data_IF_568095100664
#
_entry.id   IF_568095100664
#
_cell.length_a   1.000
_cell.length_b   1.000
_cell.length_c   1.000
_cell.angle_alpha   90.00
_cell.angle_beta   90.00
_cell.angle_gamma   90.00
#
_symmetry.space_group_name_H-M   'P 1'
#
loop_
_entity.id
_entity.type
_entity.pdbx_description
1 polymer ?
#
# COMPACT_ATOMS: atom_id res chain seq x y z
N UNK A 1 2.15 -16.15 -18.70
CA UNK A 1 2.80 -15.45 -18.45
C UNK A 1 2.68 -13.72 -18.70
N UNK A 2 2.57 -13.42 -18.00
CA UNK A 2 2.10 -12.65 -17.67
C UNK A 2 2.34 -11.89 -19.10
N UNK A 3 2.33 -11.53 -18.77
CA UNK A 3 2.51 -10.46 -20.02
C UNK A 3 2.87 -9.30 -19.39
N UNK A 4 4.58 -9.62 -19.49
CA UNK A 4 5.34 -8.60 -19.56
C UNK A 4 4.91 -7.47 -20.37
N UNK A 5 5.02 -7.92 -21.81
CA UNK A 5 5.16 -7.11 -22.52
C UNK A 5 3.83 -6.06 -22.19
N UNK A 6 3.16 -6.85 -21.93
CA UNK A 6 1.77 -5.63 -21.23
C UNK A 6 2.25 -4.98 -20.39
N UNK A 7 2.57 -5.42 -19.46
CA UNK A 7 2.96 -4.74 -18.54
C UNK A 7 3.77 -3.57 -19.19
N UNK A 8 4.98 -4.38 -19.62
CA UNK A 8 5.69 -2.94 -20.07
C UNK A 8 5.19 -2.13 -21.17
N UNK A 9 4.57 -2.41 -21.92
CA UNK A 9 3.88 -1.10 -22.67
C UNK A 9 2.97 -0.37 -22.08
N UNK A 10 2.18 -0.55 -21.10
CA UNK A 10 1.20 0.35 -20.05
C UNK A 10 2.36 1.27 -18.76
N UNK A 11 3.12 0.53 -18.72
CA UNK A 11 4.18 1.30 -17.38
C UNK A 11 4.52 2.44 -17.90
N UNK A 12 4.56 3.37 -17.22
CA UNK A 12 4.88 4.72 -17.65
C UNK A 12 6.35 4.96 -16.70
N UNK A 13 6.40 4.58 -15.56
CA UNK A 13 7.65 4.47 -15.07
C UNK A 13 7.52 4.02 -13.99
N UNK A 14 8.72 3.21 -13.44
CA UNK A 14 8.51 2.44 -12.41
C UNK A 14 9.74 2.21 -11.47
N UNK A 15 9.32 1.59 -9.85
CA UNK A 15 10.41 1.63 -9.24
C UNK A 15 10.48 0.29 -8.27
N UNK A 16 11.04 -0.09 -7.87
CA UNK A 16 10.81 -1.09 -7.02
C UNK A 16 12.10 -1.08 -5.70
N UNK A 17 11.54 -2.03 -4.36
CA UNK A 17 12.32 -1.70 -3.41
C UNK A 17 12.54 -2.88 -2.55
N UNK A 18 13.43 -3.15 -2.34
CA UNK A 18 13.65 -4.64 -1.90
C UNK A 18 13.48 -4.45 -0.28
N UNK A 19 12.48 -5.50 0.85
CA UNK A 19 12.86 -5.35 1.85
C UNK A 19 13.04 -6.73 2.63
N UNK A 20 14.08 -7.48 2.49
CA UNK A 20 13.96 -8.81 2.79
C UNK A 20 13.27 -9.81 2.30
N UNK A 21 12.81 -10.42 2.36
CA UNK A 21 12.36 -11.27 1.45
C UNK A 21 10.65 -10.85 0.53
N UNK A 22 10.39 -9.80 0.73
CA UNK A 22 9.10 -8.66 -0.05
C UNK A 22 10.24 -7.67 -0.95
N UNK A 23 9.37 -7.65 -2.14
CA UNK A 23 9.97 -6.56 -3.01
C UNK A 23 8.87 -5.80 -3.21
N UNK A 24 8.51 -4.11 -3.05
CA UNK A 24 7.16 -3.28 -3.70
C UNK A 24 7.87 -3.03 -4.66
N UNK A 25 6.76 -3.22 -5.83
CA UNK A 25 6.97 -2.64 -7.06
C UNK A 25 5.58 -1.56 -7.23
N UNK A 26 6.13 -0.60 -7.57
CA UNK A 26 5.39 0.98 -7.58
C UNK A 26 5.67 1.30 -9.12
N UNK A 27 4.70 0.62 -9.59
CA UNK A 27 4.21 1.00 -11.58
C UNK A 27 3.35 2.04 -11.66
N UNK A 28 3.36 3.27 -12.26
CA UNK A 28 2.46 3.98 -12.49
C UNK A 28 2.23 3.73 -14.20
N UNK A 29 1.30 3.24 -14.36
CA UNK A 29 0.41 2.85 -15.24
C UNK A 29 -0.49 3.99 -16.42
N UNK A 30 -0.83 3.39 -17.55
CA UNK A 30 -1.96 4.56 -18.15
C UNK A 30 -3.22 3.89 -18.48
N UNK A 31 -4.47 4.66 -18.51
CA UNK A 31 -5.20 3.92 -18.76
C UNK A 31 -5.38 4.40 -20.27
N UNK A 32 -6.31 3.95 -21.10
CA UNK A 32 -6.50 4.25 -22.41
C UNK A 32 -6.75 5.83 -22.57
N UNK A 33 -7.34 6.24 -21.79
CA UNK A 33 -7.31 7.85 -21.38
C UNK A 33 -6.52 8.86 -21.32
N UNK A 34 -5.03 8.26 -21.50
CA UNK A 34 -4.45 8.88 -20.77
C UNK A 34 -3.97 8.96 -19.33
N UNK A 35 -5.02 8.40 -18.58
CA UNK A 35 -4.88 9.01 -16.98
C UNK A 35 -4.14 8.21 -16.60
N UNK A 36 -3.32 8.29 -15.52
CA UNK A 36 -2.17 7.46 -14.48
C UNK A 36 -2.89 7.49 -13.45
N UNK A 37 -2.27 6.00 -13.50
CA UNK A 37 -2.44 5.43 -11.96
C UNK A 37 -1.72 4.76 -11.53
N UNK A 38 -1.57 3.96 -10.52
CA UNK A 38 -0.50 3.91 -9.83
C UNK A 38 -1.12 2.20 -9.05
N UNK A 39 0.25 1.09 -9.44
CA UNK A 39 -0.18 0.10 -8.82
C UNK A 39 1.02 -0.46 -7.81
N UNK A 40 0.43 -0.95 -6.55
CA UNK A 40 1.51 -1.25 -5.85
C UNK A 40 1.50 -2.81 -5.77
N UNK A 41 2.57 -3.45 -6.25
CA UNK A 41 2.46 -4.90 -5.55
C UNK A 41 3.74 -5.70 -4.76
N UNK A 42 2.98 -6.07 -3.63
CA UNK A 42 3.87 -6.71 -2.62
C UNK A 42 4.04 -8.09 -2.82
N UNK A 43 5.77 -8.55 -3.25
CA UNK A 43 5.73 -9.65 -3.99
C UNK A 43 6.68 -10.68 -2.58
N UNK A 44 6.30 -11.64 -2.05
CA UNK A 44 6.68 -12.02 -0.87
C UNK A 44 7.38 -13.46 -1.29
N UNK A 45 8.67 -13.87 -1.09
CA UNK A 45 9.10 -15.47 -1.34
C UNK A 45 9.10 -16.15 -0.06
N UNK A 46 8.57 -17.49 -0.94
CA UNK A 46 8.04 -17.99 0.30
C UNK A 46 8.40 -19.88 -0.27
N UNK A 47 8.83 -20.19 0.49
CA UNK A 47 9.51 -22.13 0.51
C UNK A 47 8.15 -22.37 0.00
N UNK A 48 8.34 -23.66 -0.80
CA UNK A 48 7.20 -24.61 -1.31
C UNK A 48 7.61 -25.69 -0.51
N UNK A 49 7.47 -26.48 0.09
CA UNK A 49 7.81 -27.67 0.88
C UNK A 49 7.29 -28.85 -0.26
N UNK A 50 5.76 -28.75 -0.63
CA UNK A 50 5.64 -29.95 -1.53
C UNK A 50 6.27 -29.95 -2.62
N UNK A 51 6.39 -29.12 -3.74
CA UNK A 51 7.74 -28.85 -4.50
C UNK A 51 8.62 -28.95 -4.13
N UNK A 52 9.71 -28.72 -3.23
CA UNK A 52 10.78 -28.43 -3.08
C UNK A 52 11.41 -27.00 -3.56
N UNK A 53 10.41 -25.93 -3.86
CA UNK A 53 10.89 -24.95 -5.01
C UNK A 53 10.64 -23.75 -4.18
N UNK A 54 11.00 -22.67 -4.39
CA UNK A 54 10.38 -21.17 -3.75
C UNK A 54 9.28 -20.61 -5.03
N UNK A 55 8.29 -20.11 -4.40
CA UNK A 55 7.20 -19.42 -4.90
C UNK A 55 7.37 -17.86 -4.74
N UNK A 56 6.49 -17.06 -5.22
CA UNK A 56 6.11 -15.65 -5.02
C UNK A 56 4.68 -15.56 -4.55
N UNK A 57 4.65 -15.20 -3.19
CA UNK A 57 2.74 -14.64 -3.11
C UNK A 57 3.08 -12.92 -3.59
N UNK A 58 2.23 -12.46 -4.31
CA UNK A 58 1.78 -11.58 -4.85
C UNK A 58 0.52 -10.63 -4.84
N UNK A 59 0.01 -9.79 -3.95
CA UNK A 59 -0.31 -8.90 -3.96
C UNK A 59 -0.53 -7.66 -4.83
N UNK A 60 -1.81 -7.21 -4.99
CA UNK A 60 -1.63 -5.66 -5.70
C UNK A 60 -2.66 -5.27 -5.15
N UNK A 61 -2.18 -3.60 -5.61
CA UNK A 61 -3.21 -2.08 -4.95
C UNK A 61 -3.04 -1.69 -6.01
N UNK A 62 -4.92 -1.11 -6.18
CA UNK A 62 -4.55 -0.06 -7.50
C UNK A 62 -4.73 1.58 -6.51
N UNK A 63 -4.30 2.38 -7.46
CA UNK A 63 -4.92 3.42 -6.57
C UNK A 63 -4.87 4.16 -7.87
N UNK A 64 -5.51 5.36 -7.60
CA UNK A 64 -6.29 6.19 -9.04
C UNK A 64 -6.26 7.79 -8.30
N UNK A 65 -6.36 8.65 -8.90
CA UNK A 65 -5.96 9.75 -8.51
C UNK A 65 -7.08 10.44 -7.35
N UNK A 66 -8.13 9.75 -7.15
CA UNK A 66 -9.26 10.62 -6.44
C UNK A 66 -8.69 9.95 -5.35
N UNK A 67 -7.67 9.01 -5.12
CA UNK A 67 -7.51 8.56 -3.73
C UNK A 67 -5.52 8.77 -3.39
N UNK A 68 -4.74 9.09 -4.21
CA UNK A 68 -3.42 9.52 -4.19
C UNK A 68 -3.12 9.84 -2.73
N UNK A 69 -3.35 11.32 -2.59
CA UNK A 69 -3.12 12.05 -1.13
C UNK A 69 -3.94 11.30 -0.01
N UNK A 70 -5.07 10.87 -0.03
CA UNK A 70 -5.75 10.20 1.09
C UNK A 70 -4.90 9.06 1.69
N UNK A 71 -4.39 8.34 0.29
CA UNK A 71 -3.84 7.02 0.78
C UNK A 71 -2.22 7.52 1.46
N UNK A 72 -1.42 8.38 0.48
CA UNK A 72 0.05 8.41 1.11
C UNK A 72 0.07 9.37 2.49
N UNK A 73 -1.08 10.15 2.58
CA UNK A 73 -1.13 10.67 4.03
C UNK A 73 -1.64 9.66 4.70
N UNK A 74 -2.32 8.88 4.89
CA UNK A 74 -2.40 8.08 6.12
C UNK A 74 -1.48 6.94 6.24
N UNK A 75 -1.13 6.73 4.98
CA UNK A 75 0.26 5.68 5.24
C UNK A 75 1.49 6.74 5.97
N UNK A 76 1.61 7.85 6.00
CA UNK A 76 2.89 8.51 6.74
C UNK A 76 2.51 8.96 7.86
N UNK A 77 0.86 9.17 8.56
CA UNK A 77 0.27 9.22 9.42
C UNK A 77 0.98 8.00 10.48
N UNK A 78 0.39 6.84 9.71
CA UNK A 78 0.65 5.81 10.44
C UNK A 78 2.27 5.24 10.83
N UNK A 79 2.93 5.51 10.01
CA UNK A 79 4.23 4.98 10.19
C UNK A 79 5.16 6.59 10.86
N UNK A 80 4.47 7.41 11.15
CA UNK A 80 4.50 8.69 11.92
C UNK A 80 4.11 8.35 13.25
N UNK A 81 3.30 7.66 13.99
CA UNK A 81 3.04 7.19 14.99
C UNK A 81 3.54 6.05 15.33
N UNK A 82 4.03 5.29 14.91
CA UNK A 82 4.88 4.33 15.03
C UNK A 82 6.08 4.40 15.60
N UNK A 83 6.64 5.50 14.99
CA UNK A 83 8.07 6.00 15.41
C UNK A 83 8.10 7.03 16.26
N UNK A 84 7.21 7.53 16.28
CA UNK A 84 6.97 8.68 18.30
C UNK A 84 5.93 8.15 18.85
N UNK A 85 5.04 7.89 18.59
CA UNK A 85 3.66 7.22 19.88
C UNK A 85 3.01 8.24 20.10
N UNK A 86 3.02 9.08 18.94
CA UNK A 86 2.03 10.60 19.00
C UNK A 86 0.80 11.19 17.65
N UNK A 87 -0.10 10.75 18.24
CA UNK A 87 -1.13 10.69 17.07
C UNK A 87 -1.10 12.19 16.22
N UNK A 88 -1.72 12.18 15.43
CA UNK A 88 -1.70 13.52 15.09
C UNK A 88 -3.06 14.14 15.86
N UNK A 89 -2.56 15.95 15.52
CA UNK A 89 -3.21 16.56 16.12
C UNK A 89 -4.93 16.58 15.95
N UNK A 90 -5.22 16.08 14.47
CA UNK A 90 -6.63 15.90 14.16
C UNK A 90 -6.78 15.04 14.82
N UNK A 91 -6.12 13.55 14.83
CA UNK A 91 -6.39 12.70 15.56
C UNK A 91 -6.84 12.75 17.03
N UNK A 92 -6.17 13.22 17.38
CA UNK A 92 -6.43 13.70 19.07
C UNK A 92 -7.40 14.39 19.25
N UNK A 93 -7.75 15.59 18.68
CA UNK A 93 -8.86 16.10 18.66
C UNK A 93 -10.21 14.93 18.44
N UNK A 94 -10.19 14.19 17.26
CA UNK A 94 -11.13 13.48 16.87
C UNK A 94 -11.15 12.04 18.31
N UNK A 95 -10.26 11.86 18.67
CA UNK A 95 -10.31 10.80 20.09
C UNK A 95 -10.94 12.04 21.11
N UNK A 96 -10.93 13.05 21.20
CA UNK A 96 -11.42 13.55 22.51
C UNK A 96 -12.97 13.78 22.57
N UNK A 97 -13.79 13.93 20.94
CA UNK A 97 -14.82 13.94 20.77
C UNK A 97 -15.24 12.87 21.22
N UNK A 98 -15.03 11.79 20.91
CA UNK A 98 -15.62 10.02 21.18
C UNK A 98 -15.15 9.90 21.98
N UNK A 99 -14.57 10.25 23.10
CA UNK A 99 -14.02 9.89 24.35
C UNK A 99 -15.57 10.66 25.18
N UNK A 100 -15.81 11.86 25.02
CA UNK A 100 -16.53 12.47 25.22
C UNK A 100 -18.53 12.17 25.11
N UNK A 101 -18.36 11.71 24.25
CA UNK A 101 -19.66 10.84 23.82
C UNK A 101 -19.45 9.61 24.17
N UNK A 102 -18.55 8.66 24.03
CA UNK A 102 -19.01 7.41 24.24
C UNK A 102 -18.02 6.77 24.35
N UNK A 103 -18.24 6.02 25.06
CA UNK A 103 -17.02 5.07 24.89
C UNK A 103 -16.62 3.74 24.49
N UNK A 104 -17.43 3.97 24.13
CA UNK A 104 -16.52 2.75 23.32
C UNK A 104 -15.88 2.49 21.99
N UNK A 105 -15.13 3.07 22.00
CA UNK A 105 -14.26 3.13 20.65
C UNK A 105 -13.73 2.44 20.81
N UNK A 106 -14.21 1.54 20.09
CA UNK A 106 -13.54 0.10 20.23
C UNK A 106 -12.68 0.53 18.66
N UNK A 107 -11.90 0.07 18.22
CA UNK A 107 -11.22 0.24 17.67
C UNK A 107 -11.25 -0.78 16.90
N UNK A 108 -11.76 -1.38 16.67
CA UNK A 108 -11.77 -2.33 15.98
C UNK A 108 -10.70 -2.31 14.88
N UNK A 109 -9.91 -3.17 14.89
CA UNK A 109 -9.30 -3.29 14.05
C UNK A 109 -8.29 -3.99 14.28
#
# INVERSE_FOLDING_TARGET
MENREDRSSRDVYSKSLRAGKRTYFFDVKKTKNNEKYLVITESKKQFNEQSGEFDYDKHKIFLYKEDYDKFANMLENMIEYIKTSIPLKEEIEQIRKDNTSNDDIVSNY
#
